data_IF_990030928216
#
_entry.id   IF_990030928216
#
_cell.length_a   1.000
_cell.length_b   1.000
_cell.length_c   1.000
_cell.angle_alpha   90.00
_cell.angle_beta   90.00
_cell.angle_gamma   90.00
#
_symmetry.space_group_name_H-M   'P 1'
#
loop_
_entity.id
_entity.type
_entity.pdbx_description
1 polymer ?
#
# COMPACT_ATOMS: atom_id res chain seq x y z
N UNK A 1 -6.60 -33.26 2.39
CA UNK A 1 -7.41 -32.05 2.18
C UNK A 1 -5.82 -31.54 0.98
N UNK A 2 -5.86 -30.93 -0.46
CA UNK A 2 -4.78 -30.92 -0.91
C UNK A 2 -4.33 -29.63 -0.99
N UNK A 3 -4.22 -29.34 0.38
CA UNK A 3 -3.28 -28.00 0.26
C UNK A 3 -2.14 -27.37 -0.20
N UNK A 4 -2.16 -26.52 -1.05
CA UNK A 4 -0.75 -26.63 -2.42
C UNK A 4 -0.19 -25.03 -1.88
N UNK A 5 0.90 -24.82 -1.19
CA UNK A 5 1.77 -23.75 -1.47
C UNK A 5 1.85 -23.11 -2.97
N UNK A 6 1.28 -21.76 -3.10
CA UNK A 6 1.28 -21.34 -3.91
C UNK A 6 2.62 -20.54 -4.20
N UNK A 7 3.03 -20.48 -5.64
CA UNK A 7 3.95 -19.50 -5.93
C UNK A 7 3.67 -18.57 -6.37
N UNK A 8 4.34 -17.30 -5.39
CA UNK A 8 3.92 -15.66 -5.49
C UNK A 8 3.85 -14.93 -6.84
N UNK A 9 5.23 -15.33 -7.56
CA UNK A 9 4.80 -15.22 -8.80
C UNK A 9 4.25 -15.51 -9.83
N UNK A 10 3.12 -16.04 -9.95
CA UNK A 10 2.28 -17.29 -10.77
C UNK A 10 1.34 -16.88 -10.62
N UNK A 11 0.10 -17.10 -11.72
CA UNK A 11 -1.01 -16.20 -11.71
C UNK A 11 -2.11 -17.16 -10.34
N UNK A 12 -2.26 -17.83 -10.03
CA UNK A 12 -2.89 -18.18 -8.77
C UNK A 12 -2.93 -16.84 -7.48
N UNK A 13 -1.76 -17.07 -7.35
CA UNK A 13 -1.47 -15.97 -5.83
C UNK A 13 -1.70 -14.96 -6.56
N UNK A 14 -1.20 -14.32 -7.82
CA UNK A 14 -1.45 -13.29 -8.33
C UNK A 14 -2.56 -12.72 -8.34
N UNK A 15 -3.64 -13.42 -9.21
CA UNK A 15 -5.19 -13.12 -9.39
C UNK A 15 -5.71 -12.65 -7.70
N UNK A 16 -5.46 -13.67 -7.03
CA UNK A 16 -6.05 -13.53 -5.59
C UNK A 16 -5.58 -12.32 -4.76
N UNK A 17 -4.66 -11.96 -4.98
CA UNK A 17 -3.94 -10.84 -4.79
C UNK A 17 -4.31 -8.91 -5.14
N UNK A 18 -4.84 -9.67 -6.32
CA UNK A 18 -5.61 -8.30 -7.45
C UNK A 18 -7.20 -8.32 -6.77
N UNK A 19 -7.80 -9.55 -6.06
CA UNK A 19 -8.86 -9.57 -5.75
C UNK A 19 -9.31 -8.87 -4.16
N UNK A 20 -8.27 -9.17 -3.49
CA UNK A 20 -7.62 -7.99 -2.20
C UNK A 20 -7.66 -6.56 -2.21
N UNK A 21 -6.77 -6.38 -3.24
CA UNK A 21 -6.61 -5.47 -3.96
C UNK A 21 -7.96 -4.31 -4.10
N UNK A 22 -8.96 -4.94 -4.96
CA UNK A 22 -9.66 -4.17 -5.67
C UNK A 22 -10.77 -4.38 -4.21
N UNK A 23 -10.72 -5.07 -3.79
CA UNK A 23 -11.49 -5.22 -2.19
C UNK A 23 -11.39 -4.19 -1.21
N UNK A 24 -10.01 -3.72 -0.99
CA UNK A 24 -9.78 -2.57 -0.22
C UNK A 24 -10.04 -1.18 -0.92
N UNK A 25 -9.60 -0.90 -2.24
CA UNK A 25 -9.94 0.04 -3.56
C UNK A 25 -12.15 0.50 -2.82
N UNK A 26 -12.67 -0.87 -3.05
CA UNK A 26 -13.91 -0.51 -2.54
C UNK A 26 -14.66 0.22 -1.58
N UNK A 27 -13.08 -0.83 -0.62
CA UNK A 27 -13.99 -0.17 1.08
C UNK A 27 -13.20 0.74 1.60
N UNK A 28 -12.46 1.33 1.07
CA UNK A 28 -11.19 2.42 1.90
C UNK A 28 -10.67 3.19 0.46
N UNK A 29 -10.93 3.32 -0.83
CA UNK A 29 -10.40 4.10 -1.86
C UNK A 29 -11.97 5.43 -1.49
N UNK A 30 -10.61 6.12 -2.61
CA UNK A 30 -11.65 7.39 -2.95
C UNK A 30 -10.92 8.31 -4.16
N UNK A 31 -11.92 8.99 -5.31
CA UNK A 31 -11.17 10.09 -5.92
C UNK A 31 -9.12 9.90 -5.53
N UNK A 32 -9.41 10.73 -4.25
CA UNK A 32 -7.68 10.81 -4.51
C UNK A 32 -6.91 9.47 -3.35
N UNK A 33 -7.38 8.46 -3.15
CA UNK A 33 -6.79 7.28 -2.41
C UNK A 33 -7.13 5.88 -2.98
N UNK A 34 -6.12 5.66 -3.86
CA UNK A 34 -5.98 4.12 -4.34
C UNK A 34 -4.88 3.34 -3.78
N UNK A 35 -5.50 1.95 -3.66
CA UNK A 35 -4.09 1.08 -3.07
C UNK A 35 -3.78 0.23 -4.88
N UNK A 36 -2.41 0.00 -4.79
CA UNK A 36 -1.99 -0.74 -6.04
C UNK A 36 -1.36 -1.60 -4.85
N UNK A 37 -1.51 -3.14 -5.22
CA UNK A 37 -0.63 -4.20 -5.39
C UNK A 37 1.05 -3.97 -5.65
N UNK A 38 2.08 -4.38 -4.55
CA UNK A 38 3.07 -3.94 -4.35
C UNK A 38 3.52 -5.34 -5.02
N UNK A 39 3.61 -6.20 -3.57
CA UNK A 39 4.17 -7.61 -3.79
C UNK A 39 3.07 -8.21 -3.07
N UNK A 40 3.65 -9.99 -3.63
CA UNK A 40 2.88 -11.24 -2.85
C UNK A 40 4.32 -11.80 -2.16
N UNK A 41 4.53 -11.98 -1.05
CA UNK A 41 5.29 -12.46 -0.46
C UNK A 41 5.38 -14.04 -0.25
N UNK A 42 3.87 -14.40 0.11
CA UNK A 42 3.58 -16.09 0.17
C UNK A 42 1.93 -16.10 0.12
N UNK A 43 1.69 -17.20 -0.15
CA UNK A 43 0.36 -17.79 -0.57
C UNK A 43 0.42 -19.44 -0.25
N UNK A 44 -0.79 -19.71 0.37
CA UNK A 44 -1.19 -21.11 0.02
C UNK A 44 -2.74 -21.28 -0.26
N UNK A 45 -3.33 -22.05 -0.98
CA UNK A 45 -4.70 -22.73 -0.83
C UNK A 45 -5.23 -23.81 -0.58
N UNK A 46 -6.19 -23.83 0.30
CA UNK A 46 -6.94 -24.69 0.93
C UNK A 46 -8.26 -25.42 -0.04
N UNK A 47 -8.85 -26.46 -0.61
CA UNK A 47 -9.81 -26.78 -1.05
C UNK A 47 -10.36 -27.02 0.21
N UNK A 48 -12.24 -25.49 -0.07
CA UNK A 48 -12.73 -26.44 1.54
C UNK A 48 -14.23 -26.63 0.61
N UNK A 49 -14.33 -28.17 0.91
CA UNK A 49 -15.51 -29.03 0.41
C UNK A 49 -16.79 -28.02 -0.12
N UNK A 50 -17.80 -28.10 -0.25
CA UNK A 50 -18.89 -27.35 -0.93
C UNK A 50 -18.75 -25.70 -0.91
N UNK A 51 -17.72 -25.29 -0.26
CA UNK A 51 -17.38 -23.27 -0.89
C UNK A 51 -16.54 -23.30 -1.45
N UNK A 52 -15.34 -24.29 -2.52
CA UNK A 52 -14.72 -23.92 -3.17
C UNK A 52 -12.75 -24.04 -2.84
N UNK A 53 -12.06 -23.14 -2.92
CA UNK A 53 -11.10 -23.09 -2.80
C UNK A 53 -10.92 -21.08 -1.76
N UNK A 54 -10.01 -21.39 -0.24
CA UNK A 54 -9.50 -20.70 0.05
C UNK A 54 -8.64 -20.33 -0.04
N UNK A 55 -8.09 -19.35 0.12
CA UNK A 55 -6.31 -18.76 -0.46
C UNK A 55 -6.35 -17.40 0.68
N UNK A 56 -5.10 -17.96 0.99
CA UNK A 56 -4.54 -17.25 2.43
C UNK A 56 -3.00 -16.60 1.76
N UNK A 57 -2.46 -15.46 1.89
CA UNK A 57 -1.86 -14.50 1.10
C UNK A 57 -1.27 -13.64 1.95
N UNK A 58 0.07 -13.48 1.95
CA UNK A 58 0.91 -12.47 2.34
C UNK A 58 1.25 -11.61 1.53
N UNK A 59 0.92 -10.21 1.55
CA UNK A 59 1.04 -9.36 0.38
C UNK A 59 1.39 -8.06 0.71
N UNK A 60 1.88 -7.04 0.47
CA UNK A 60 2.53 -5.54 0.27
C UNK A 60 1.15 -4.68 -0.45
N UNK A 61 0.81 -3.51 -0.28
CA UNK A 61 -0.02 -2.80 -0.83
C UNK A 61 1.11 -1.20 -0.70
N UNK A 62 0.38 -0.20 -1.73
CA UNK A 62 0.88 1.19 -1.26
C UNK A 62 -0.09 2.14 -1.65
N UNK A 63 -0.39 3.36 -0.94
CA UNK A 63 -1.25 4.10 -1.49
C UNK A 63 -0.48 4.50 -2.87
N UNK A 64 -0.89 4.81 -4.15
CA UNK A 64 -0.51 5.18 -5.60
C UNK A 64 -0.69 7.03 -5.62
N UNK A 65 -1.84 7.39 -5.16
CA UNK A 65 -2.74 8.89 -5.08
C UNK A 65 -1.92 9.64 -4.48
N UNK A 66 -1.72 9.43 -3.07
CA UNK A 66 -1.14 10.44 -2.06
C UNK A 66 -1.05 11.38 -2.34
N UNK A 67 -1.21 12.89 -2.45
CA UNK A 67 -0.68 14.36 -2.49
C UNK A 67 -0.05 14.32 -1.33
N UNK A 68 1.15 14.01 -0.48
CA UNK A 68 2.16 13.73 0.49
C UNK A 68 2.54 15.45 0.26
N UNK A 69 1.36 16.49 0.56
CA UNK A 69 2.03 17.61 0.78
C UNK A 69 3.17 17.54 1.46
N UNK A 70 4.23 17.99 0.61
CA UNK A 70 5.74 17.65 1.09
C UNK A 70 5.81 19.29 2.43
N UNK A 71 5.31 19.33 3.55
CA UNK A 71 5.24 20.62 3.92
C UNK A 71 6.79 20.68 4.36
N UNK A 72 7.70 21.06 3.15
CA UNK A 72 9.48 21.96 3.52
C UNK A 72 8.93 22.67 4.32
N UNK A 73 9.71 22.57 5.94
CA UNK A 73 9.73 23.54 6.83
C UNK A 73 10.09 24.82 6.49
N UNK A 74 8.61 25.41 6.12
CA UNK A 74 9.05 27.43 6.01
C UNK A 74 11.03 27.44 6.58
N UNK A 75 11.36 28.72 5.91
CA UNK A 75 12.82 29.03 6.37
C UNK A 75 12.66 29.58 7.51
N UNK A 76 12.77 29.82 8.51
CA UNK A 76 13.05 30.79 9.06
C UNK A 76 13.65 32.16 8.75
N UNK A 77 12.24 33.01 8.79
CA UNK A 77 12.72 34.17 8.56
C UNK A 77 13.53 34.93 10.08
N UNK A 78 14.58 35.24 10.21
CA UNK A 78 14.77 36.13 10.96
C UNK A 78 15.36 37.49 10.31
N UNK A 79 14.52 38.41 10.13
CA UNK A 79 14.65 39.90 10.12
C UNK A 79 16.04 40.66 11.07
N UNK A 80 16.65 41.37 9.68
CA UNK A 80 17.37 41.68 10.32
C UNK A 80 17.79 43.30 11.17
N UNK A 81 17.43 43.45 12.55
CA UNK A 81 17.56 45.03 12.95
C UNK A 81 19.38 45.11 13.10
N UNK A 82 19.58 46.19 12.25
CA UNK A 82 21.11 46.53 12.17
C UNK A 82 20.61 47.72 13.76
N UNK A 83 21.58 47.66 14.70
CA UNK A 83 21.70 48.80 15.06
C UNK A 83 22.78 49.54 15.57
N UNK A 84 23.93 50.75 15.13
CA UNK A 84 25.19 51.53 14.98
C UNK A 84 25.57 51.31 15.90
N UNK A 85 27.16 51.03 15.70
CA UNK A 85 27.99 51.34 17.07
C UNK A 85 28.15 53.30 16.63
N UNK A 86 28.25 53.78 17.51
CA UNK A 86 30.34 54.22 18.18
C UNK A 86 30.00 54.45 19.27
N UNK A 87 30.60 54.50 20.19
CA UNK A 87 32.46 54.96 20.29
C UNK A 87 32.96 53.72 21.28
#
# INVERSE_FOLDING_TARGET
MATGELNPNHYPAQRAAKVVQHYLNTRHGSPYKLFGLKEVHSGNAEEVADSGRKYQLEISVHEIISNVLHTEQLPHVHESEKQAKPN
#
